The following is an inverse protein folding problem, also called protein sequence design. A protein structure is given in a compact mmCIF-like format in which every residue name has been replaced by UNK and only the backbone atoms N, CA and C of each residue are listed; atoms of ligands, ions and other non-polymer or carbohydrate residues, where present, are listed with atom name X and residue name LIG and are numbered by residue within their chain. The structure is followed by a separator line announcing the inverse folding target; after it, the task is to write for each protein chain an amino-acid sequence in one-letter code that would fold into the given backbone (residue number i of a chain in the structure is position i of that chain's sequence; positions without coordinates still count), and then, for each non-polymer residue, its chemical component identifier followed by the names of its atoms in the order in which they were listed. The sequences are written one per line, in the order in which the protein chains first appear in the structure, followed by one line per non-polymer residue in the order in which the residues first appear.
data_IF_301869428440
#
_entry.id   IF_301869428440
#
_cell.length_a   1.000
_cell.length_b   1.000
_cell.length_c   1.000
_cell.angle_alpha   90.00
_cell.angle_beta   90.00
_cell.angle_gamma   90.00
#
_symmetry.space_group_name_H-M   'P 1'
#
loop_
_entity.id
_entity.type
_entity.pdbx_description
1 polymer ?
#
# COMPACT_ATOMS: atom_id res chain seq x y z
N UNK A 1 -17.24 -30.78 47.04
CA UNK A 1 -17.42 -30.33 46.33
C UNK A 1 -16.19 -29.41 45.47
N UNK A 2 -16.35 -29.73 43.99
CA UNK A 2 -14.92 -29.14 43.41
C UNK A 2 -15.61 -27.52 43.46
N UNK A 3 -14.43 -27.16 43.78
CA UNK A 3 -14.89 -25.45 43.81
C UNK A 3 -14.67 -24.92 42.11
N UNK A 4 -15.47 -23.41 42.33
CA UNK A 4 -15.11 -22.77 40.74
C UNK A 4 -13.59 -22.33 40.67
N UNK A 5 -13.45 -22.19 39.46
CA UNK A 5 -12.15 -21.67 38.96
C UNK A 5 -12.31 -19.98 39.35
N UNK A 6 -11.24 -19.25 40.34
CA UNK A 6 -11.03 -17.71 40.78
C UNK A 6 -10.64 -17.46 39.35
N UNK A 7 -11.04 -16.60 38.52
CA UNK A 7 -10.54 -15.29 37.43
C UNK A 7 -10.14 -13.50 38.66
N UNK A 8 -9.18 -13.51 37.99
CA UNK A 8 -8.54 -12.42 38.61
C UNK A 8 -7.60 -11.07 37.40
N UNK A 9 -8.31 -9.98 37.23
CA UNK A 9 -6.68 -9.38 37.02
C UNK A 9 -5.91 -8.60 37.78
N UNK A 10 -4.86 -8.76 37.32
CA UNK A 10 -3.23 -8.73 38.35
C UNK A 10 -2.98 -7.92 37.28
N UNK A 11 -1.99 -6.49 37.73
CA UNK A 11 -1.77 -5.45 37.38
C UNK A 11 -0.05 -5.36 38.08
N UNK A 12 0.94 -5.45 37.22
CA UNK A 12 2.14 -5.29 37.29
C UNK A 12 2.76 -6.10 38.49
N UNK A 13 2.56 -7.25 38.36
CA UNK A 13 3.05 -8.56 39.50
C UNK A 13 4.61 -8.65 39.47
N UNK A 14 5.06 -8.23 38.35
CA UNK A 14 6.09 -8.04 38.87
C UNK A 14 6.96 -6.71 39.49
N UNK A 15 6.33 -6.12 39.97
CA UNK A 15 6.21 -4.36 40.58
C UNK A 15 7.09 -3.78 39.91
N UNK A 16 7.86 -3.59 38.55
CA UNK A 16 8.34 -2.92 37.66
C UNK A 16 7.94 -1.54 37.09
N UNK A 17 6.10 -1.39 37.24
CA UNK A 17 5.47 -0.43 37.16
C UNK A 17 6.04 1.43 37.77
N UNK A 18 6.41 2.24 36.85
CA UNK A 18 6.81 3.88 37.27
C UNK A 18 6.01 4.83 36.88
N UNK A 19 6.52 5.63 37.31
CA UNK A 19 5.66 7.10 36.23
C UNK A 19 6.03 7.22 34.84
N UNK A 20 6.97 6.27 34.29
CA UNK A 20 8.05 6.14 33.27
C UNK A 20 8.08 4.71 32.32
N UNK A 21 7.85 3.85 33.35
CA UNK A 21 7.66 2.42 32.83
C UNK A 21 6.53 2.03 32.80
N UNK A 22 5.79 1.22 31.92
CA UNK A 22 4.73 0.58 31.97
C UNK A 22 4.66 -0.94 32.63
N UNK A 23 3.77 -1.06 33.66
CA UNK A 23 3.68 -2.42 33.94
C UNK A 23 2.35 -3.26 33.55
N UNK A 24 2.48 -4.41 32.93
CA UNK A 24 1.35 -5.85 32.30
C UNK A 24 0.19 -6.16 33.09
N UNK A 25 -0.53 -5.74 32.45
CA UNK A 25 -1.45 -6.16 32.91
C UNK A 25 -2.11 -7.93 32.64
N UNK A 26 -2.32 -8.71 33.26
CA UNK A 26 -2.19 -10.08 33.39
C UNK A 26 -3.75 -10.71 33.59
N UNK A 27 -4.43 -11.85 33.54
CA UNK A 27 -5.43 -11.66 33.96
C UNK A 27 -4.96 -13.69 34.54
N UNK A 28 -4.93 -13.83 35.59
CA UNK A 28 -4.91 -14.91 36.40
C UNK A 28 -5.78 -16.02 36.94
N UNK A 29 -5.69 -17.28 36.67
CA UNK A 29 -7.12 -18.27 37.15
C UNK A 29 -6.39 -19.31 37.78
N UNK A 30 -7.00 -19.13 38.97
CA UNK A 30 -6.42 -20.48 39.93
C UNK A 30 -8.08 -21.54 40.11
N UNK A 31 -7.47 -22.66 40.53
CA UNK A 31 -8.38 -23.73 40.53
C UNK A 31 -7.22 -24.68 40.92
N UNK A 32 -7.82 -25.84 42.32
CA UNK A 32 -7.26 -26.47 43.17
C UNK A 32 -5.63 -26.80 43.17
N UNK A 33 -5.46 -25.71 44.05
CA UNK A 33 -3.59 -24.80 43.85
C UNK A 33 -2.81 -24.79 42.41
N UNK A 34 -3.44 -24.73 41.89
CA UNK A 34 -3.17 -24.84 40.35
C UNK A 34 -3.27 -23.61 39.88
N UNK A 35 -2.09 -22.39 39.35
CA UNK A 35 -2.60 -20.98 38.60
C UNK A 35 -1.78 -20.98 36.99
N UNK A 36 -2.79 -20.38 36.41
CA UNK A 36 -2.18 -20.11 35.16
C UNK A 36 -2.41 -18.62 35.01
N UNK A 37 -1.42 -17.92 34.22
CA UNK A 37 -1.58 -16.43 33.89
C UNK A 37 -1.54 -16.18 32.48
N UNK A 38 -2.22 -15.44 31.76
CA UNK A 38 -2.46 -15.20 30.47
C UNK A 38 -2.42 -13.51 30.69
N UNK A 39 -1.43 -13.05 29.73
CA UNK A 39 -1.23 -11.43 29.26
C UNK A 39 -2.70 -11.30 28.43
N UNK A 40 -3.19 -10.18 28.77
CA UNK A 40 -3.61 -9.06 28.15
C UNK A 40 -3.01 -8.42 27.07
N UNK A 41 -1.87 -8.52 26.94
CA UNK A 41 -1.43 -7.58 25.69
C UNK A 41 -1.69 -5.88 25.99
N UNK A 42 -1.78 -5.61 27.14
CA UNK A 42 -2.03 -4.27 28.16
C UNK A 42 -0.80 -4.04 29.03
N UNK A 43 0.05 -2.62 28.26
CA UNK A 43 1.10 -2.39 29.63
C UNK A 43 0.48 -0.68 29.64
N UNK A 44 0.62 -0.12 31.21
CA UNK A 44 0.38 1.13 31.45
C UNK A 44 0.80 1.32 32.42
N UNK A 45 1.31 2.52 32.38
CA UNK A 45 2.05 3.04 34.13
C UNK A 45 1.39 3.25 35.26
N UNK A 46 2.19 3.43 35.94
CA UNK A 46 1.39 2.84 37.33
C UNK A 46 0.33 3.88 37.68
N UNK A 47 0.38 4.91 37.05
CA UNK A 47 -0.50 6.57 37.34
C UNK A 47 -2.03 6.11 36.61
N UNK A 48 -1.52 5.17 35.52
CA UNK A 48 -2.97 4.94 34.65
C UNK A 48 -3.90 3.29 35.05
N UNK A 49 -3.25 3.22 36.25
CA UNK A 49 -4.32 2.14 36.67
C UNK A 49 -4.71 2.24 38.03
N UNK A 50 -6.17 2.40 37.75
CA UNK A 50 -7.37 2.29 38.94
C UNK A 50 -7.22 1.50 40.27
N UNK A 51 -7.12 0.33 39.95
CA UNK A 51 -6.36 -1.47 40.54
C UNK A 51 -7.74 -2.18 39.95
N UNK A 52 -8.57 -1.82 39.21
CA UNK A 52 -9.52 -2.58 38.11
C UNK A 52 -9.50 -2.28 37.11
N UNK A 53 -9.25 -1.01 36.24
CA UNK A 53 -8.80 -0.57 34.92
C UNK A 53 -8.39 0.13 34.57
N UNK A 54 -8.09 0.42 33.53
CA UNK A 54 -7.16 1.55 32.86
C UNK A 54 -7.66 3.04 33.07
N UNK A 55 -7.18 4.13 33.62
CA UNK A 55 -7.90 5.60 33.64
C UNK A 55 -6.63 6.32 33.31
N UNK A 56 -6.97 7.51 32.65
CA UNK A 56 -6.30 8.62 32.50
C UNK A 56 -5.36 8.43 31.45
N UNK A 57 -5.69 7.68 30.38
CA UNK A 57 -5.28 7.11 29.50
C UNK A 57 -5.81 7.32 28.33
N UNK A 58 -5.31 8.05 27.01
CA UNK A 58 -5.74 8.58 26.10
C UNK A 58 -6.82 7.71 24.91
N UNK A 59 -6.44 6.05 25.34
CA UNK A 59 -7.21 5.26 24.68
C UNK A 59 -7.78 4.11 25.82
N UNK A 60 -8.21 4.74 27.43
CA UNK A 60 -8.45 3.88 28.25
C UNK A 60 -9.45 3.18 27.83
N UNK A 61 -11.05 3.52 27.01
CA UNK A 61 -11.82 2.98 26.96
C UNK A 61 -11.42 1.60 25.84
N UNK A 62 -10.51 1.88 24.86
CA UNK A 62 -10.14 0.39 23.97
C UNK A 62 -9.53 -0.73 24.94
N UNK A 63 -8.21 -0.22 25.72
CA UNK A 63 -7.77 -1.03 27.03
C UNK A 63 -7.93 -1.87 27.20
N UNK A 64 -9.75 -0.76 28.14
CA UNK A 64 -10.40 -1.81 29.06
C UNK A 64 -10.92 -2.79 28.13
N UNK A 65 -11.71 -2.27 27.18
CA UNK A 65 -12.70 -3.41 26.34
C UNK A 65 -11.50 -4.59 25.52
N UNK A 66 -10.07 -4.45 25.17
CA UNK A 66 -9.34 -5.16 25.22
C UNK A 66 -8.74 -6.51 26.92
N UNK A 67 -9.07 -5.81 27.70
CA UNK A 67 -8.85 -6.56 29.16
C UNK A 67 -9.75 -7.50 28.77
N UNK A 68 -11.32 -6.77 29.07
CA UNK A 68 -12.65 -7.47 29.32
C UNK A 68 -12.73 -8.54 28.18
N UNK A 69 -12.41 -8.42 26.67
CA UNK A 69 -12.31 -8.95 25.78
C UNK A 69 -11.71 -10.61 26.18
N UNK A 70 -10.27 -10.13 26.60
CA UNK A 70 -9.87 -11.72 27.41
C UNK A 70 -10.05 -12.46 28.36
N UNK A 71 -10.74 -11.22 29.52
CA UNK A 71 -11.19 -12.11 30.43
C UNK A 71 -12.96 -12.99 29.77
N UNK A 72 -13.42 -12.70 28.57
CA UNK A 72 -14.69 -13.17 28.67
C UNK A 72 -14.37 -14.39 27.94
N UNK A 73 -13.39 -14.08 26.64
CA UNK A 73 -12.83 -15.40 26.60
C UNK A 73 -12.18 -16.12 26.91
N UNK A 74 -11.79 -16.22 28.34
CA UNK A 74 -10.94 -17.03 29.20
C UNK A 74 -12.53 -17.64 30.13
N UNK A 75 -13.44 -17.07 30.39
CA UNK A 75 -14.70 -17.26 30.92
C UNK A 75 -15.37 -18.78 30.26
N UNK A 76 -15.76 -18.36 29.21
CA UNK A 76 -16.50 -18.71 27.58
C UNK A 76 -15.71 -20.25 27.76
N UNK A 77 -14.48 -20.39 27.79
CA UNK A 77 -13.38 -21.36 27.77
C UNK A 77 -13.52 -22.40 28.64
N UNK A 78 -13.17 -21.37 30.02
CA UNK A 78 -13.58 -22.72 31.15
C UNK A 78 -14.69 -23.14 31.28
N UNK A 79 -15.96 -22.67 31.12
CA UNK A 79 -17.43 -22.86 30.86
C UNK A 79 -17.59 -24.21 29.73
N UNK A 80 -17.11 -24.18 28.69
CA UNK A 80 -16.98 -25.33 27.50
C UNK A 80 -15.83 -26.27 27.69
N UNK A 81 -15.25 -25.88 29.08
CA UNK A 81 -13.90 -27.37 29.27
C UNK A 81 -14.95 -27.75 30.40
N UNK A 82 -15.96 -27.52 30.81
CA UNK A 82 -16.65 -27.70 32.21
C UNK A 82 -17.48 -28.57 31.39
N UNK A 83 -18.00 -28.40 30.48
CA UNK A 83 -19.53 -28.81 29.94
C UNK A 83 -18.88 -30.12 29.29
N UNK A 84 -17.92 -30.15 29.08
CA UNK A 84 -16.88 -31.11 27.95
C UNK A 84 -16.27 -32.05 28.62
N UNK A 85 -15.99 -32.38 29.74
CA UNK A 85 -15.28 -33.13 30.75
C UNK A 85 -15.30 -33.14 32.13
N UNK A 86 -16.76 -32.64 32.42
CA UNK A 86 -17.37 -32.37 34.12
C UNK A 86 -16.43 -31.78 34.99
N UNK A 87 -15.10 -31.63 34.91
CA UNK A 87 -14.11 -30.29 35.33
C UNK A 87 -13.31 -29.98 34.61
N UNK A 88 -12.89 -28.42 35.74
CA UNK A 88 -12.49 -27.66 35.12
C UNK A 88 -10.63 -28.76 34.72
N UNK A 89 -10.24 -28.17 34.04
CA UNK A 89 -8.64 -28.19 33.45
C UNK A 89 -7.70 -26.61 33.32
N UNK A 90 -6.84 -26.59 33.98
CA UNK A 90 -5.91 -25.62 33.50
C UNK A 90 -4.96 -25.96 32.92
N UNK A 91 -4.60 -26.39 32.46
CA UNK A 91 -3.74 -27.69 31.56
C UNK A 91 -4.19 -26.87 30.15
N UNK A 92 -5.32 -27.27 30.07
CA UNK A 92 -5.98 -26.67 28.90
C UNK A 92 -5.99 -25.19 28.28
N UNK A 93 -5.69 -24.75 29.20
CA UNK A 93 -5.49 -23.04 29.24
C UNK A 93 -4.24 -22.83 28.40
N UNK A 94 -3.20 -23.44 29.37
CA UNK A 94 -1.72 -23.56 29.10
C UNK A 94 -1.62 -23.33 27.80
N UNK A 95 -1.99 -25.34 26.68
CA UNK A 95 -2.11 -25.41 25.89
C UNK A 95 -2.77 -24.77 24.92
N UNK A 96 -3.91 -24.08 25.04
CA UNK A 96 -4.47 -22.82 23.99
C UNK A 96 -3.73 -21.38 24.19
N UNK A 97 -2.58 -21.64 25.02
CA UNK A 97 -1.27 -19.99 24.52
C UNK A 97 -0.51 -20.39 23.29
N UNK A 98 -0.32 -21.50 22.77
CA UNK A 98 0.41 -21.61 21.59
C UNK A 98 -0.46 -21.60 20.29
N UNK A 99 -1.53 -22.02 20.19
CA UNK A 99 -2.48 -21.79 19.07
C UNK A 99 -3.57 -20.98 18.23
N UNK A 100 -4.08 -20.92 20.10
CA UNK A 100 -5.50 -19.80 19.74
C UNK A 100 -5.06 -18.24 20.19
N UNK A 101 -4.68 -18.06 21.46
CA UNK A 101 -4.26 -16.85 21.75
C UNK A 101 -3.28 -16.43 21.13
N UNK A 102 -2.19 -16.86 20.45
CA UNK A 102 -1.48 -16.27 19.39
C UNK A 102 -1.85 -15.77 18.08
N UNK A 103 -3.07 -15.99 17.79
CA UNK A 103 -4.43 -15.44 16.70
C UNK A 103 -5.11 -14.20 16.99
N UNK A 104 -5.40 -14.11 17.80
CA UNK A 104 -6.30 -12.76 18.49
C UNK A 104 -5.43 -11.83 19.10
N UNK A 105 -4.35 -11.83 19.92
CA UNK A 105 -3.00 -10.66 19.59
C UNK A 105 -1.63 -10.71 19.18
N UNK A 106 -1.68 -11.23 18.46
CA UNK A 106 -0.55 -10.93 17.28
C UNK A 106 -1.22 -9.70 16.35
N UNK A 107 -0.06 -8.80 16.66
CA UNK A 107 -0.31 -7.47 15.82
C UNK A 107 -0.04 -8.02 14.24
N UNK A 108 -1.27 -7.25 14.06
CA UNK A 108 -1.35 -7.31 12.35
C UNK A 108 -0.87 -6.32 11.91
N UNK A 109 -0.79 -5.11 12.32
CA UNK A 109 0.32 -4.61 11.53
C UNK A 109 1.68 -4.74 11.29
N UNK A 110 2.47 -5.12 12.54
CA UNK A 110 3.59 -5.68 12.36
C UNK A 110 3.84 -7.05 11.50
N UNK A 111 2.87 -7.56 11.19
CA UNK A 111 2.75 -8.80 10.56
C UNK A 111 2.55 -8.29 9.67
N UNK A 112 1.99 -7.19 8.69
CA UNK A 112 1.81 -6.71 7.57
C UNK A 112 2.82 -5.85 7.24
N UNK A 113 3.66 -5.31 8.16
CA UNK A 113 4.61 -4.97 7.60
C UNK A 113 6.09 -5.66 7.46
N UNK A 114 6.02 -7.04 8.06
CA UNK A 114 6.89 -7.51 7.92
C UNK A 114 6.61 -8.79 6.34
N UNK A 115 5.20 -8.71 6.27
CA UNK A 115 5.10 -9.23 4.70
C UNK A 115 4.96 -8.19 3.35
N UNK A 116 4.70 -7.18 3.66
CA UNK A 116 5.40 -5.77 3.19
C UNK A 116 6.47 -5.89 2.65
N UNK A 117 7.66 -6.38 3.35
CA UNK A 117 9.30 -6.52 3.23
C UNK A 117 9.51 -7.22 2.69
N UNK A 118 9.20 -8.97 2.82
CA UNK A 118 9.33 -9.82 2.47
C UNK A 118 8.51 -9.70 0.87
N UNK A 119 7.62 -9.16 0.23
CA UNK A 119 7.16 -9.94 -0.77
C UNK A 119 8.19 -8.96 -1.93
N UNK A 120 8.05 -9.91 -3.22
CA UNK A 120 9.18 -9.46 -4.15
C UNK A 120 8.39 -8.92 -5.02
N UNK A 121 8.30 -7.62 -4.78
CA UNK A 121 7.56 -6.65 -5.63
C UNK A 121 8.81 -5.97 -5.76
N UNK A 122 8.39 -4.28 -6.55
CA UNK A 122 9.20 -3.45 -6.85
C UNK A 122 9.24 -2.65 -5.44
N UNK A 123 10.30 -1.73 -5.52
CA UNK A 123 10.71 -0.53 -4.45
C UNK A 123 9.27 0.47 -4.25
N UNK A 124 9.17 0.73 -6.14
CA UNK A 124 8.14 1.72 -5.84
C UNK A 124 6.78 0.92 -5.69
N UNK A 125 6.68 0.08 -5.76
CA UNK A 125 5.38 -1.13 -5.29
C UNK A 125 5.37 -1.01 -3.41
N UNK A 126 6.79 -1.35 -3.33
CA UNK A 126 6.89 -1.31 -1.72
C UNK A 126 6.61 0.20 -0.99
N UNK A 127 7.00 0.80 -1.51
CA UNK A 127 6.55 2.11 -1.35
C UNK A 127 4.73 2.84 -0.89
N UNK A 128 4.47 2.21 -1.88
CA UNK A 128 3.15 2.27 -2.17
C UNK A 128 2.07 1.55 -1.40
N UNK A 129 2.57 0.11 -0.63
CA UNK A 129 2.34 -0.85 0.40
C UNK A 129 2.56 -0.11 1.80
N UNK A 130 3.67 0.34 1.80
CA UNK A 130 3.94 1.44 3.07
C UNK A 130 3.07 2.65 3.39
N UNK A 131 2.81 3.24 2.53
CA UNK A 131 1.84 4.17 2.88
C UNK A 131 0.24 3.75 2.90
N UNK A 132 0.18 2.25 2.44
CA UNK A 132 -1.04 2.01 2.68
C UNK A 132 -0.90 1.53 4.24
N UNK A 133 0.14 0.97 4.59
CA UNK A 133 0.29 0.81 6.28
C UNK A 133 0.27 1.83 7.29
N UNK A 134 1.03 2.92 6.76
CA UNK A 134 1.15 3.67 7.50
C UNK A 134 -0.95 4.69 7.53
N UNK A 135 -1.39 4.55 6.63
CA UNK A 135 -2.59 5.39 6.41
C UNK A 135 -3.54 3.79 7.92
N UNK A 136 -3.22 2.97 7.32
CA UNK A 136 -3.79 1.91 8.78
C UNK A 136 -3.44 2.39 10.10
N UNK A 137 -2.30 2.59 10.33
CA UNK A 137 -1.47 2.79 11.59
C UNK A 137 -2.29 4.43 11.89
N UNK A 138 -2.46 5.67 11.19
CA UNK A 138 -3.20 6.82 11.20
C UNK A 138 -4.81 6.55 11.67
N UNK A 139 -5.44 5.36 10.52
CA UNK A 139 -6.71 4.91 11.41
C UNK A 139 -6.60 4.59 12.70
N UNK A 140 -5.75 4.08 12.95
CA UNK A 140 -5.84 3.23 14.93
C UNK A 140 -7.09 2.40 15.22
N UNK A 141 -7.84 2.02 14.48
CA UNK A 141 -9.06 1.03 15.05
C UNK A 141 -8.30 0.03 14.22
N UNK A 142 -7.55 -0.84 13.24
CA UNK A 142 -7.41 -1.53 12.98
C UNK A 142 -5.53 -2.16 13.49
N UNK A 143 -5.34 -2.61 14.68
CA UNK A 143 -3.89 -3.18 15.17
C UNK A 143 -3.47 -4.35 15.11
N UNK A 144 -4.54 -5.57 15.82
CA UNK A 144 -4.57 -6.76 15.71
C UNK A 144 -5.51 -7.94 14.53
N UNK A 145 -5.29 -8.92 14.22
CA UNK A 145 -6.49 -9.52 13.68
C UNK A 145 -7.44 -9.63 13.72
N UNK A 146 -8.24 -9.62 15.83
CA UNK A 146 -9.44 -9.19 15.98
C UNK A 146 -9.88 -8.02 15.41
N UNK A 147 -9.46 -7.11 14.92
CA UNK A 147 -9.88 -5.78 14.73
C UNK A 147 -10.25 -5.93 13.36
N UNK A 148 -10.14 -6.82 12.11
CA UNK A 148 -10.27 -6.99 11.03
C UNK A 148 -11.69 -7.49 10.78
N UNK A 149 -12.69 -6.51 10.78
CA UNK A 149 -14.02 -6.77 11.03
C UNK A 149 -14.44 -5.94 9.80
N UNK A 150 -15.59 -6.86 8.98
CA UNK A 150 -16.17 -5.94 7.75
C UNK A 150 -16.48 -4.63 8.87
N UNK A 151 -17.20 -4.04 9.82
CA UNK A 151 -17.28 -2.51 10.59
C UNK A 151 -16.30 -2.07 10.33
N UNK A 152 -15.01 -2.33 10.53
CA UNK A 152 -13.73 -1.46 10.97
C UNK A 152 -13.07 -1.72 9.48
N UNK A 153 -13.64 -2.10 8.57
CA UNK A 153 -13.16 -2.18 7.00
C UNK A 153 -14.23 -1.07 6.50
N UNK A 154 -15.49 -0.92 6.95
CA UNK A 154 -16.00 0.58 6.30
C UNK A 154 -15.73 1.75 6.82
N UNK A 155 -15.30 1.46 8.05
CA UNK A 155 -14.87 2.64 9.05
C UNK A 155 -13.52 3.06 8.00
N UNK A 156 -12.71 2.57 7.64
CA UNK A 156 -11.34 2.86 7.67
C UNK A 156 -11.88 2.88 5.93
N UNK A 157 -12.62 2.71 5.41
CA UNK A 157 -13.46 3.57 3.66
C UNK A 157 -13.25 4.59 4.00
N UNK A 158 -14.46 5.20 5.35
CA UNK A 158 -14.63 6.24 5.35
C UNK A 158 -13.64 7.46 5.74
N UNK A 159 -12.85 6.67 6.22
CA UNK A 159 -11.27 7.39 6.86
C UNK A 159 -10.69 7.57 5.90
N UNK A 160 -10.46 6.58 4.92
CA UNK A 160 -9.86 7.30 3.52
C UNK A 160 -10.53 8.14 2.72
N UNK A 161 -11.71 7.97 2.49
CA UNK A 161 -12.01 9.02 1.77
C UNK A 161 -12.45 10.73 2.17
N UNK A 162 -11.97 10.45 3.61
CA UNK A 162 -11.59 11.93 3.95
C UNK A 162 -10.62 12.75 3.75
N UNK A 163 -9.78 11.95 3.04
CA UNK A 163 -8.19 11.65 3.04
C UNK A 163 -7.92 12.26 1.79
N UNK A 164 -8.67 11.39 0.86
CA UNK A 164 -8.23 11.29 -0.60
C UNK A 164 -9.87 11.80 -1.50
N UNK A 165 -9.57 12.38 -2.36
CA UNK A 165 -11.04 12.66 -2.80
C UNK A 165 -11.44 11.91 -4.10
N UNK A 166 -9.92 11.42 -4.99
CA UNK A 166 -10.40 10.61 -5.99
C UNK A 166 -10.39 8.90 -5.50
N UNK A 167 -11.98 8.73 -6.59
CA UNK A 167 -12.44 7.36 -5.82
C UNK A 167 -11.38 6.12 -6.21
N UNK A 168 -10.43 6.16 -7.69
CA UNK A 168 -9.48 5.69 -8.09
C UNK A 168 -8.14 5.52 -6.57
N UNK A 169 -7.94 6.25 -6.09
CA UNK A 169 -7.40 6.30 -4.93
C UNK A 169 -7.58 5.57 -3.55
N UNK A 170 -9.20 5.84 -3.46
CA UNK A 170 -9.94 5.29 -2.32
C UNK A 170 -9.46 3.45 -2.44
N UNK A 171 -9.92 2.81 -3.92
CA UNK A 171 -9.63 1.79 -4.33
C UNK A 171 -8.48 1.11 -4.17
N UNK A 172 -7.49 1.84 -4.88
CA UNK A 172 -6.23 1.94 -4.33
C UNK A 172 -5.65 1.51 -3.33
N UNK A 173 -6.10 2.05 -1.96
CA UNK A 173 -5.94 1.07 -0.70
C UNK A 173 -6.76 0.23 -0.42
N UNK A 174 -7.91 -0.08 -0.45
CA UNK A 174 -8.73 -1.15 -0.30
C UNK A 174 -7.53 -2.78 -1.57
N UNK A 175 -7.65 -2.00 -2.89
CA UNK A 175 -6.71 -3.14 -3.51
C UNK A 175 -5.48 -3.99 -2.86
N UNK A 176 -4.53 -3.16 -1.94
CA UNK A 176 -3.50 -3.33 -1.80
C UNK A 176 -3.25 -3.54 -0.46
N UNK A 177 -4.47 -3.70 0.29
CA UNK A 177 -4.72 -4.31 1.57
C UNK A 177 -5.19 -5.60 0.91
N UNK A 178 -6.28 -6.26 0.49
CA UNK A 178 -6.54 -7.45 -0.06
C UNK A 178 -5.46 -8.79 -0.44
N UNK A 179 -4.90 -8.30 -0.78
CA UNK A 179 -4.11 -9.30 -0.75
C UNK A 179 -3.72 -10.04 0.30
N UNK A 180 -3.23 -9.24 1.66
CA UNK A 180 -2.83 -9.63 2.78
C UNK A 180 -3.92 -10.31 3.58
N UNK A 181 -4.84 -9.36 3.29
CA UNK A 181 -5.95 -10.35 3.98
C UNK A 181 -6.58 -12.08 3.22
N UNK A 182 -6.05 -12.14 2.53
CA UNK A 182 -6.34 -13.20 1.87
C UNK A 182 -5.06 -14.19 2.43
N UNK A 183 -3.82 -13.73 2.32
CA UNK A 183 -2.72 -14.44 2.80
C UNK A 183 -2.68 -14.65 4.30
N UNK A 184 -3.15 -13.89 5.17
CA UNK A 184 -3.87 -13.93 6.40
C UNK A 184 -4.98 -15.18 6.94
N UNK A 185 -5.86 -14.90 5.83
CA UNK A 185 -6.94 -16.62 6.24
C UNK A 185 -5.94 -17.92 5.47
N UNK A 186 -4.94 -17.81 4.45
CA UNK A 186 -4.12 -18.89 4.37
C UNK A 186 -2.99 -19.69 5.03
N UNK A 187 -2.74 -18.44 6.19
CA UNK A 187 -1.62 -18.72 7.32
C UNK A 187 -2.49 -18.69 9.13
N UNK A 188 -4.43 -18.68 8.43
CA UNK A 188 -4.91 -19.34 9.78
C UNK A 188 -5.06 -17.89 10.76
N UNK A 189 -4.83 -17.09 10.49
CA UNK A 189 -4.72 -15.64 11.36
C UNK A 189 -5.92 -15.52 11.55
N UNK A 190 -6.87 -15.28 10.72
CA UNK A 190 -8.13 -14.39 9.94
C UNK A 190 -9.34 -16.34 9.74
N UNK A 191 -10.00 -15.88 10.00
CA UNK A 191 -11.08 -17.26 9.96
C UNK A 191 -12.26 -16.71 8.54
N UNK A 192 -12.24 -15.11 8.82
CA UNK A 192 -13.06 -15.03 7.22
C UNK A 192 -12.38 -13.76 6.83
N UNK A 193 -12.84 -13.20 5.72
CA UNK A 193 -12.55 -12.32 5.01
C UNK A 193 -13.81 -11.22 5.58
N UNK A 194 -12.67 -9.85 5.83
CA UNK A 194 -13.95 -8.96 5.95
C UNK A 194 -14.22 -7.74 5.13
N UNK A 195 -14.15 -8.51 3.93
CA UNK A 195 -14.10 -7.93 2.44
C UNK A 195 -15.77 -8.04 1.83
N UNK A 196 -16.11 -9.53 2.60
CA UNK A 196 -17.37 -10.35 1.57
C UNK A 196 -18.38 -9.66 2.41
N UNK A 197 -19.01 -9.72 0.88
CA UNK A 197 -20.58 -8.74 0.72
C UNK A 197 -19.93 -7.39 0.50
N UNK A 198 -18.48 -7.04 0.04
CA UNK A 198 -18.05 -5.19 -0.10
C UNK A 198 -17.67 -5.49 -1.23
N UNK A 199 -18.18 -4.51 -2.03
CA UNK A 199 -17.51 -3.89 -3.38
C UNK A 199 -16.93 -2.59 -3.00
N UNK A 200 -16.09 -2.32 -3.15
CA UNK A 200 -15.27 -1.37 -3.74
C UNK A 200 -14.52 -0.67 -5.22
N UNK A 201 -15.89 0.08 -5.11
CA UNK A 201 -15.73 0.70 -6.92
C UNK A 201 -14.46 1.56 -7.10
N UNK A 202 -13.70 0.94 -8.66
CA UNK A 202 -12.35 2.06 -9.01
C UNK A 202 -13.15 3.24 -9.53
N UNK A 203 -14.08 3.56 -9.54
CA UNK A 203 -14.36 4.72 -9.82
C UNK A 203 -14.94 4.79 -11.52
N UNK A 204 -15.23 5.88 -12.30
CA UNK A 204 -15.34 6.02 -13.75
C UNK A 204 -13.68 6.32 -13.97
N UNK A 205 -12.90 6.01 -15.09
CA UNK A 205 -12.07 6.28 -15.83
C UNK A 205 -12.05 7.96 -15.95
N UNK A 206 -11.32 9.25 -16.08
CA UNK A 206 -11.64 9.91 -16.89
C UNK A 206 -10.85 9.44 -18.17
N UNK A 207 -11.23 9.82 -19.49
CA UNK A 207 -10.78 9.67 -21.02
C UNK A 207 -8.95 9.64 -20.46
N UNK A 208 -9.00 9.25 -21.82
CA UNK A 208 -6.95 9.08 -22.18
C UNK A 208 -6.73 10.32 -22.72
N UNK A 209 -5.96 11.23 -22.00
CA UNK A 209 -5.40 12.50 -21.94
C UNK A 209 -4.47 12.35 -22.77
N UNK A 210 -4.58 13.33 -24.31
CA UNK A 210 -3.45 13.21 -25.44
C UNK A 210 -3.14 14.53 -25.90
N UNK A 211 -1.94 15.03 -26.89
CA UNK A 211 -2.12 15.91 -27.43
C UNK A 211 -2.85 16.03 -29.14
N UNK A 212 -3.43 17.04 -29.50
CA UNK A 212 -3.71 17.05 -30.72
C UNK A 212 -2.03 17.41 -31.69
N UNK A 213 -2.48 17.16 -33.00
CA UNK A 213 -0.94 17.58 -33.73
C UNK A 213 -0.64 18.73 -33.79
N UNK A 214 -1.54 19.72 -33.77
CA UNK A 214 -1.38 21.30 -33.08
C UNK A 214 -1.11 21.44 -32.17
N UNK A 215 -1.27 20.79 -31.33
CA UNK A 215 -1.01 20.97 -29.59
C UNK A 215 -0.09 20.59 -29.12
N UNK A 216 0.92 19.54 -30.00
CA UNK A 216 1.80 19.19 -29.86
C UNK A 216 2.99 20.17 -30.74
N UNK A 217 2.93 20.69 -31.90
CA UNK A 217 3.25 21.42 -32.29
C UNK A 217 3.44 22.34 -31.58
N UNK A 218 2.76 23.10 -31.20
CA UNK A 218 2.64 24.41 -30.22
C UNK A 218 3.62 24.55 -28.95
N UNK A 219 3.58 22.81 -28.09
CA UNK A 219 4.37 22.73 -27.54
C UNK A 219 6.13 22.64 -27.87
N UNK A 220 6.35 22.45 -29.44
CA UNK A 220 7.20 21.85 -29.78
C UNK A 220 7.69 23.39 -30.23
N UNK A 221 7.05 24.15 -30.67
CA UNK A 221 7.47 25.64 -31.02
C UNK A 221 7.95 26.71 -29.83
N UNK A 222 7.93 26.50 -28.97
CA UNK A 222 8.35 27.14 -27.46
C UNK A 222 9.49 27.26 -27.56
N UNK A 223 9.52 28.45 -27.72
CA UNK A 223 11.24 29.13 -27.22
C UNK A 223 11.38 28.87 -25.77
N UNK A 224 12.42 27.98 -25.51
CA UNK A 224 12.59 27.72 -23.82
C UNK A 224 14.51 27.23 -23.95
N UNK A 225 14.81 27.38 -22.49
CA UNK A 225 15.98 27.90 -22.64
C UNK A 225 15.90 26.69 -21.04
N UNK A 226 17.72 25.87 -21.25
CA UNK A 226 17.93 24.95 -19.90
C UNK A 226 17.39 24.11 -19.75
N UNK A 227 17.10 24.06 -18.34
CA UNK A 227 16.58 22.16 -18.24
C UNK A 227 15.22 21.98 -18.40
N UNK A 228 14.33 23.61 -19.02
CA UNK A 228 12.84 23.72 -19.08
C UNK A 228 12.96 22.94 -21.17
N UNK A 229 14.12 23.56 -21.86
CA UNK A 229 13.82 23.08 -22.92
C UNK A 229 13.99 21.79 -22.94
N UNK A 230 15.28 21.34 -22.18
CA UNK A 230 15.63 19.43 -22.24
C UNK A 230 14.38 19.11 -21.60
N UNK A 231 13.40 18.97 -20.74
CA UNK A 231 12.28 18.87 -20.77
C UNK A 231 11.21 18.55 -21.09
N UNK A 232 10.95 19.50 -22.29
CA UNK A 232 9.95 20.07 -23.24
C UNK A 232 10.98 18.73 -24.68
N UNK A 233 11.70 18.70 -24.99
CA UNK A 233 11.89 17.84 -26.11
C UNK A 233 12.21 16.51 -25.78
N UNK A 234 12.66 15.80 -24.17
CA UNK A 234 12.20 14.70 -23.92
C UNK A 234 10.68 14.29 -24.34
N UNK A 235 9.77 15.80 -23.71
CA UNK A 235 8.51 15.08 -24.05
C UNK A 235 7.83 15.02 -25.18
N UNK A 236 8.78 15.91 -25.95
CA UNK A 236 8.27 15.79 -27.42
C UNK A 236 9.09 14.58 -28.32
N UNK A 237 10.26 14.24 -27.38
CA UNK A 237 10.71 12.40 -27.71
C UNK A 237 9.76 11.20 -27.78
N UNK A 238 9.19 11.60 -26.21
CA UNK A 238 7.83 10.47 -26.33
C UNK A 238 6.92 10.59 -27.18
N UNK A 239 6.27 12.00 -27.53
CA UNK A 239 5.60 11.95 -27.83
C UNK A 239 5.75 11.39 -29.58
N UNK A 240 6.82 11.06 -30.17
CA UNK A 240 7.24 10.57 -31.33
C UNK A 240 7.54 8.88 -30.91
N UNK A 241 8.00 8.90 -29.98
CA UNK A 241 8.42 7.18 -29.59
C UNK A 241 7.77 6.48 -28.69
N UNK A 242 6.42 6.84 -28.28
CA UNK A 242 5.66 6.25 -27.25
C UNK A 242 6.67 5.47 -26.10
N UNK A 243 7.43 6.18 -25.63
CA UNK A 243 8.72 5.82 -24.55
C UNK A 243 8.34 6.18 -23.38
N UNK A 244 8.05 5.38 -21.91
CA UNK A 244 7.61 6.05 -20.61
C UNK A 244 8.95 6.60 -20.50
N UNK A 245 8.67 7.62 -19.24
CA UNK A 245 9.88 8.07 -18.37
C UNK A 245 11.10 7.23 -18.31
N UNK A 246 10.75 6.22 -17.82
CA UNK A 246 11.88 5.15 -17.06
C UNK A 246 12.82 4.80 -18.55
N UNK A 247 11.94 4.45 -20.01
CA UNK A 247 13.02 3.53 -20.69
C UNK A 247 13.70 4.88 -21.24
N UNK A 248 12.87 5.94 -21.25
CA UNK A 248 13.41 7.16 -22.30
C UNK A 248 15.17 7.90 -21.35
N UNK A 249 14.83 7.75 -20.04
CA UNK A 249 16.35 8.31 -19.37
C UNK A 249 17.39 6.97 -19.26
N UNK A 250 16.98 5.70 -19.83
CA UNK A 250 18.06 5.09 -20.00
C UNK A 250 18.95 4.87 -21.43
N UNK A 251 18.27 5.55 -22.23
CA UNK A 251 18.94 5.28 -23.70
C UNK A 251 20.16 5.87 -23.77
N UNK A 252 20.85 4.53 -24.48
CA UNK A 252 21.99 4.99 -25.03
C UNK A 252 22.22 5.03 -26.10
N UNK A 253 23.18 5.28 -27.17
CA UNK A 253 23.94 5.57 -28.29
C UNK A 253 23.81 4.11 -28.93
N UNK A 254 24.39 3.57 -27.70
CA UNK A 254 24.48 1.65 -28.35
C UNK A 254 23.15 1.31 -28.78
N UNK A 255 21.88 1.75 -27.98
CA UNK A 255 20.81 1.45 -28.41
C UNK A 255 19.86 1.55 -29.83
N UNK A 256 20.71 3.00 -30.32
CA UNK A 256 20.15 3.09 -31.46
C UNK A 256 20.86 2.81 -32.72
N UNK A 257 20.53 1.59 -33.25
CA UNK A 257 21.11 1.29 -34.90
C UNK A 257 20.24 1.58 -36.18
N UNK A 258 20.76 0.93 -37.03
CA UNK A 258 20.08 1.08 -38.19
C UNK A 258 19.82 0.44 -39.11
N UNK A 259 18.37 -0.10 -39.23
CA UNK A 259 17.76 -1.19 -40.14
C UNK A 259 17.36 -0.28 -41.79
N UNK A 260 18.49 -1.05 -42.80
CA UNK A 260 17.79 -0.22 -43.76
C UNK A 260 18.33 0.94 -43.71
N UNK A 261 17.40 2.18 -44.42
CA UNK A 261 17.24 3.66 -44.30
C UNK A 261 17.02 3.72 -43.09
N UNK A 262 16.30 3.59 -42.11
CA UNK A 262 16.11 3.91 -40.64
C UNK A 262 16.72 3.77 -40.07
N UNK A 263 16.49 4.46 -38.94
CA UNK A 263 17.19 4.22 -37.23
C UNK A 263 16.14 3.83 -36.26
N UNK A 264 16.32 3.05 -35.74
CA UNK A 264 15.50 2.33 -34.87
C UNK A 264 16.23 2.75 -33.55
N UNK A 265 15.62 2.61 -32.28
CA UNK A 265 16.16 2.04 -30.98
C UNK A 265 15.31 0.28 -30.34
N UNK A 266 16.02 -0.32 -30.25
CA UNK A 266 15.76 -1.78 -29.81
C UNK A 266 16.18 -1.99 -27.87
N UNK A 267 15.00 -2.21 -27.20
CA UNK A 267 15.69 -2.46 -25.91
C UNK A 267 14.65 -3.02 -25.23
N UNK A 268 14.37 -3.26 -23.79
CA UNK A 268 13.46 -3.92 -23.23
C UNK A 268 12.99 -3.18 -22.39
N UNK A 269 11.25 -2.83 -21.87
CA UNK A 269 10.72 -2.14 -20.60
C UNK A 269 11.21 -2.48 -19.68
N UNK A 270 11.72 -1.57 -18.78
CA UNK A 270 11.47 -1.22 -17.37
C UNK A 270 10.84 -1.79 -16.23
N UNK A 271 9.58 -2.07 -16.99
CA UNK A 271 8.86 -2.36 -16.00
C UNK A 271 8.27 -3.58 -16.44
N UNK A 272 8.45 -4.05 -17.57
CA UNK A 272 7.84 -5.47 -17.87
C UNK A 272 8.81 -6.33 -18.12
N UNK A 273 9.68 -5.94 -18.69
CA UNK A 273 10.95 -6.75 -19.25
C UNK A 273 10.49 -7.13 -20.86
N UNK A 274 9.44 -6.73 -21.45
CA UNK A 274 9.28 -6.96 -22.46
C UNK A 274 10.25 -6.50 -23.55
N UNK A 275 10.54 -6.69 -24.90
CA UNK A 275 11.43 -6.42 -25.85
C UNK A 275 10.20 -5.23 -26.65
N UNK A 276 11.05 -4.11 -27.04
CA UNK A 276 10.64 -3.58 -27.75
C UNK A 276 11.51 -2.63 -29.02
N UNK A 277 10.96 -2.21 -29.91
CA UNK A 277 11.84 -1.97 -31.15
C UNK A 277 11.21 -0.63 -31.82
N UNK A 278 11.52 0.35 -32.09
CA UNK A 278 10.88 1.51 -32.47
C UNK A 278 11.87 2.14 -33.73
N UNK A 279 11.00 2.44 -34.41
CA UNK A 279 11.72 3.59 -35.58
C UNK A 279 11.71 4.76 -35.11
N UNK A 280 12.66 5.36 -35.57
CA UNK A 280 13.09 7.05 -35.14
C UNK A 280 12.71 7.95 -36.18
N UNK A 281 11.51 8.22 -36.15
CA UNK A 281 11.62 9.69 -36.86
C UNK A 281 12.44 10.72 -37.16
N UNK A 282 12.74 11.47 -38.35
CA UNK A 282 13.71 12.36 -38.14
C UNK A 282 14.15 13.76 -36.94
N UNK A 283 12.47 13.67 -36.40
CA UNK A 283 13.05 14.72 -35.02
C UNK A 283 13.09 14.11 -34.14
N UNK A 284 13.03 12.53 -33.98
CA UNK A 284 13.29 12.51 -32.52
C UNK A 284 14.85 12.03 -32.82
N UNK A 285 15.39 12.17 -33.80
CA UNK A 285 16.54 11.52 -34.11
C UNK A 285 17.37 12.98 -34.20
N UNK A 286 17.10 13.90 -34.16
CA UNK A 286 17.44 15.43 -34.36
C UNK A 286 17.55 15.73 -32.39
N UNK A 287 16.53 15.43 -31.60
CA UNK A 287 16.81 15.67 -30.45
C UNK A 287 17.67 14.58 -29.23
N UNK A 288 17.99 12.92 -29.99
CA UNK A 288 19.08 12.43 -29.45
C UNK A 288 20.46 13.25 -29.43
N UNK A 289 20.15 13.49 -30.99
CA UNK A 289 21.93 13.65 -31.71
C UNK A 289 22.17 15.51 -30.87
N UNK A 290 21.15 16.18 -30.48
CA UNK A 290 20.92 17.82 -30.01
C UNK A 290 21.35 17.20 -28.16
N UNK A 291 21.36 16.21 -27.59
CA UNK A 291 21.98 15.66 -26.00
C UNK A 291 22.50 14.70 -25.85
N UNK A 292 23.70 14.67 -27.17
CA UNK A 292 24.64 13.44 -27.21
C UNK A 292 23.96 12.06 -26.50
N UNK A 293 22.73 11.54 -27.10
CA UNK A 293 22.12 10.52 -26.36
C UNK A 293 21.77 10.14 -25.30
N UNK A 294 22.26 11.63 -24.35
CA UNK A 294 22.01 11.50 -22.86
C UNK A 294 20.59 12.46 -22.45
N UNK A 295 19.26 11.55 -22.28
CA UNK A 295 18.09 12.24 -22.09
C UNK A 295 17.74 12.03 -20.72
N UNK A 296 18.91 11.87 -19.74
CA UNK A 296 18.68 11.52 -18.08
C UNK A 296 18.68 13.51 -17.67
N UNK A 297 17.88 13.43 -16.80
CA UNK A 297 17.46 14.87 -16.47
C UNK A 297 17.75 15.04 -15.24
N UNK A 298 16.32 14.85 -14.08
CA UNK A 298 15.85 14.84 -12.96
C UNK A 298 14.92 13.90 -13.39
N UNK A 299 14.27 13.78 -11.45
CA UNK A 299 13.05 12.82 -11.35
C UNK A 299 12.07 13.22 -11.85
N UNK A 300 11.15 12.01 -12.43
CA UNK A 300 9.90 12.01 -13.18
C UNK A 300 8.89 13.14 -12.44
N UNK A 301 8.89 13.18 -11.39
CA UNK A 301 7.92 14.19 -10.57
C UNK A 301 8.32 15.67 -11.13
N UNK A 302 9.48 15.67 -10.95
CA UNK A 302 10.03 17.47 -10.96
C UNK A 302 10.15 17.56 -12.80
N UNK A 303 10.08 16.37 -13.84
CA UNK A 303 9.58 16.85 -15.38
C UNK A 303 8.57 17.15 -15.31
N UNK A 304 7.52 16.34 -14.67
CA UNK A 304 6.06 16.52 -14.46
C UNK A 304 5.74 17.98 -14.14
N UNK A 305 6.19 18.56 -12.76
CA UNK A 305 6.34 20.07 -12.88
C UNK A 305 6.68 20.74 -13.58
N UNK A 306 7.55 20.72 -14.20
CA UNK A 306 7.98 21.59 -15.62
C UNK A 306 7.26 21.32 -16.97
N UNK A 307 6.31 20.45 -17.21
CA UNK A 307 5.43 20.03 -18.12
C UNK A 307 4.10 20.95 -17.99
N UNK A 308 3.36 21.30 -16.33
CA UNK A 308 2.69 21.91 -16.02
C UNK A 308 3.09 23.10 -16.82
N UNK A 309 4.28 23.77 -16.55
CA UNK A 309 4.65 25.39 -17.42
C UNK A 309 4.73 25.47 -18.29
N UNK A 310 5.15 24.23 -18.85
CA UNK A 310 5.23 24.22 -20.50
C UNK A 310 3.57 24.18 -20.99
N UNK A 311 2.71 23.60 -20.40
CA UNK A 311 1.31 23.60 -21.09
C UNK A 311 0.62 24.99 -20.84
N UNK A 312 1.33 25.72 -19.64
CA UNK A 312 0.59 27.02 -19.59
C UNK A 312 1.02 27.69 -20.47
N UNK A 313 2.27 27.94 -21.36
CA UNK A 313 2.93 28.69 -22.12
C UNK A 313 2.78 28.38 -23.53
N UNK A 314 2.07 27.06 -23.61
CA UNK A 314 1.85 26.44 -24.80
C UNK A 314 -0.08 26.62 -25.28
N UNK A 315 -0.78 27.20 -23.81
CA UNK A 315 -1.85 27.38 -23.86
C UNK A 315 -2.75 26.46 -23.91
N UNK A 316 -2.49 25.49 -23.17
CA UNK A 316 -2.86 23.52 -23.38
C UNK A 316 -4.07 23.80 -22.00
N UNK A 317 -5.12 23.17 -22.13
CA UNK A 317 -6.23 22.97 -21.39
C UNK A 317 -5.80 21.66 -20.38
N UNK A 318 -4.94 20.98 -20.91
CA UNK A 318 -4.84 19.71 -20.09
C UNK A 318 -3.63 19.77 -19.30
N UNK A 319 -3.05 19.29 -18.16
CA UNK A 319 -2.21 19.01 -17.20
C UNK A 319 -1.05 17.69 -17.86
N UNK A 320 0.13 18.63 -18.76
CA UNK A 320 1.29 17.67 -19.26
C UNK A 320 1.67 16.65 -18.22
N UNK A 321 1.90 15.41 -18.94
CA UNK A 321 2.98 14.67 -18.42
C UNK A 321 3.59 13.72 -18.61
N UNK A 322 4.83 13.24 -18.79
CA UNK A 322 5.47 12.18 -19.24
C UNK A 322 4.32 11.16 -20.00
N UNK A 323 4.00 11.10 -18.95
CA UNK A 323 2.76 9.74 -19.56
C UNK A 323 1.65 10.67 -20.64
N UNK A 324 1.37 11.51 -20.98
CA UNK A 324 0.34 11.91 -21.92
C UNK A 324 1.39 12.03 -23.05
N UNK A 325 2.38 12.34 -23.16
CA UNK A 325 3.18 12.13 -24.63
C UNK A 325 3.33 10.64 -25.10
N UNK A 326 3.27 9.85 -24.18
CA UNK A 326 3.01 8.14 -25.01
C UNK A 326 1.48 7.99 -24.88
N UNK A 327 0.69 8.40 -24.17
CA UNK A 327 -0.82 8.53 -25.12
C UNK A 327 -0.57 8.94 -26.91
N UNK A 328 -0.25 10.61 -26.76
CA UNK A 328 -0.05 11.21 -27.56
C UNK A 328 0.61 10.34 -28.66
N UNK A 329 1.56 9.34 -28.84
CA UNK A 329 2.16 8.27 -29.52
C UNK A 329 1.41 7.82 -29.95
N UNK A 330 0.45 6.96 -29.37
CA UNK A 330 -0.01 6.09 -29.21
C UNK A 330 -1.53 5.99 -30.16
N UNK A 331 -2.38 7.49 -29.75
CA UNK A 331 -3.11 7.63 -30.44
C UNK A 331 -2.77 8.65 -31.78
N UNK A 332 -1.93 8.85 -31.85
CA UNK A 332 -1.07 9.69 -33.67
C UNK A 332 -0.79 7.93 -34.45
N UNK A 333 -0.03 7.56 -33.83
CA UNK A 333 -0.31 6.14 -34.77
C UNK A 333 -1.29 5.33 -34.95
N UNK A 334 -2.11 5.11 -34.58
CA UNK A 334 -3.82 4.14 -34.82
C UNK A 334 -4.33 5.51 -35.81
N UNK A 335 -4.53 6.84 -35.46
CA UNK A 335 -5.08 7.86 -36.48
C UNK A 335 -4.20 7.75 -37.78
N UNK A 336 -3.02 7.16 -38.13
CA UNK A 336 -2.38 7.24 -38.96
C UNK A 336 -2.04 5.72 -39.99
N UNK A 337 -3.12 5.05 -39.19
CA UNK A 337 -3.46 3.75 -39.69
C UNK A 337 -2.09 2.48 -39.47
N UNK A 338 -1.73 2.86 -37.99
CA UNK A 338 -0.88 1.58 -37.90
C UNK A 338 -1.66 0.98 -36.78
N UNK A 339 -1.32 -0.40 -37.13
CA UNK A 339 -2.68 -1.57 -36.58
C UNK A 339 -2.73 -1.09 -35.22
N UNK A 340 -3.40 -1.81 -34.38
CA UNK A 340 -3.23 -1.67 -32.88
C UNK A 340 -2.50 -2.41 -32.33
N UNK A 341 -2.10 -3.70 -32.88
CA UNK A 341 -0.95 -4.94 -32.19
C UNK A 341 0.18 -4.68 -32.39
N UNK A 342 0.44 -3.74 -33.84
CA UNK A 342 1.70 -3.32 -33.64
C UNK A 342 2.39 -2.02 -32.65
N UNK A 343 1.39 -1.02 -32.48
CA UNK A 343 1.56 0.18 -31.76
C UNK A 343 1.50 -0.59 -29.97
N UNK A 344 0.82 -1.42 -29.78
CA UNK A 344 0.74 -2.63 -28.68
C UNK A 344 2.33 -2.92 -28.99
N UNK A 345 2.67 -3.99 -29.56
CA UNK A 345 4.18 -3.83 -29.49
C UNK A 345 4.82 -2.92 -29.48
N UNK A 346 5.15 -2.18 -30.09
CA UNK A 346 5.94 -0.33 -29.71
C UNK A 346 5.74 0.11 -28.62
N UNK A 347 4.72 -0.08 -28.06
CA UNK A 347 4.40 0.23 -26.69
C UNK A 347 4.91 -0.56 -25.22
N UNK A 348 5.11 -2.01 -25.62
CA UNK A 348 5.03 -3.59 -25.02
C UNK A 348 5.00 -3.29 -23.41
#
# INVERSE_FOLDING_TARGET
MAGIPQIKIVFDRRKKASAVNPGTVEIEVSYNRERVRLSTGVAVLKQQWSGKEVVNHPQADHLNEQIRRVYDGIHEKMSSIASTKGEYDLSLLKKVKKTKLQGSSASFLDWLEERIDMRPVTESTRKQHKVMLNCLRDFGLIRFFSDLTPKNIRLWDDFIRKRVTAQASVHGYHKRLKPYIVEAIQFEKLESNPYDGMRISRGKSEGIKFLTEEERDRVEALELYGMTEKVRDMFIFSCYTGLAYSDLVKIKKTDVFRQGEDYCIRDKRMKTGMPYTIVLLPKAIAILKKYNYDLNLMSNQKCNDQLKIIANLAKLHINLTMHVGRHTFATWALTKGVGIETVSKMLA
#
